data_IF_051289567394
#
_entry.id   IF_051289567394
#
_cell.length_a   1.000
_cell.length_b   1.000
_cell.length_c   1.000
_cell.angle_alpha   90.00
_cell.angle_beta   90.00
_cell.angle_gamma   90.00
#
_symmetry.space_group_name_H-M   'P 1'
#
loop_
_entity.id
_entity.type
_entity.pdbx_description
1 polymer ?
#
# COMPACT_ATOMS: atom_id res chain seq x y z
N UNK A 1 12.73 -3.85 -5.21
CA UNK A 1 12.58 -5.21 -4.44
C UNK A 1 12.52 -5.50 -3.21
N UNK A 2 11.56 -4.35 -2.31
CA UNK A 2 12.09 -4.89 -0.76
C UNK A 2 10.13 -5.59 -0.63
N UNK A 3 9.58 -5.65 -1.42
CA UNK A 3 7.96 -6.32 -1.14
C UNK A 3 8.14 -7.96 -1.91
N UNK A 4 9.00 -8.22 -2.80
CA UNK A 4 9.03 -9.68 -2.78
C UNK A 4 10.20 -10.20 -2.25
N UNK A 5 10.85 -9.72 -1.42
CA UNK A 5 11.59 -10.28 0.10
C UNK A 5 10.77 -10.22 1.17
N UNK A 6 9.55 -9.54 1.17
CA UNK A 6 8.77 -9.40 2.61
C UNK A 6 8.26 -11.14 2.18
N UNK A 7 7.68 -11.18 0.77
CA UNK A 7 7.34 -11.94 0.30
C UNK A 7 7.86 -13.46 0.15
N UNK A 8 9.47 -13.11 -0.03
CA UNK A 8 10.62 -14.09 0.01
C UNK A 8 10.86 -14.50 1.58
N UNK A 9 10.81 -14.23 2.87
CA UNK A 9 10.69 -15.00 4.08
C UNK A 9 9.03 -15.88 4.46
N UNK A 10 8.72 -16.31 3.36
CA UNK A 10 7.46 -17.08 4.47
C UNK A 10 8.02 -17.43 5.55
N UNK A 11 7.41 -17.49 6.63
CA UNK A 11 7.46 -18.45 7.77
C UNK A 11 7.55 -19.93 7.26
N UNK A 12 8.39 -20.71 7.60
CA UNK A 12 8.34 -22.52 6.94
C UNK A 12 6.74 -22.76 7.90
N UNK A 13 6.20 -23.53 7.08
CA UNK A 13 4.66 -23.68 7.37
C UNK A 13 5.11 -24.21 8.87
N UNK A 14 6.09 -25.53 8.82
CA UNK A 14 6.63 -26.25 9.97
C UNK A 14 6.56 -25.59 11.20
N UNK A 15 7.28 -24.73 11.32
CA UNK A 15 7.18 -23.46 12.87
C UNK A 15 5.73 -23.63 12.85
N UNK A 16 5.03 -22.77 11.72
CA UNK A 16 3.33 -22.01 12.36
C UNK A 16 2.48 -23.50 12.80
N UNK A 17 2.86 -24.85 12.21
CA UNK A 17 2.14 -25.72 12.71
C UNK A 17 2.68 -26.13 13.96
N UNK A 18 3.86 -26.19 14.42
CA UNK A 18 4.60 -27.09 15.57
C UNK A 18 4.27 -25.69 16.43
N UNK A 19 4.00 -24.62 16.32
CA UNK A 19 3.52 -23.33 17.42
C UNK A 19 2.28 -23.94 17.78
N UNK A 20 1.26 -24.20 17.05
CA UNK A 20 -0.33 -24.67 17.23
C UNK A 20 -0.28 -26.04 18.01
N UNK A 21 0.66 -26.79 17.55
CA UNK A 21 1.10 -27.91 18.15
C UNK A 21 1.03 -28.14 19.51
N UNK A 22 2.47 -27.08 20.31
CA UNK A 22 2.51 -26.76 21.28
C UNK A 22 1.68 -26.63 22.12
N UNK A 23 0.69 -25.50 21.84
CA UNK A 23 -0.44 -24.88 22.01
C UNK A 23 -1.24 -25.84 22.93
N UNK A 24 -1.55 -26.19 21.70
CA UNK A 24 -2.46 -27.64 21.79
C UNK A 24 -2.38 -28.88 22.82
N UNK A 25 -1.00 -29.27 23.06
CA UNK A 25 -0.35 -29.69 23.88
C UNK A 25 -0.45 -29.06 25.30
N UNK A 26 -0.63 -27.69 25.82
CA UNK A 26 -0.81 -27.31 26.71
C UNK A 26 -1.65 -27.01 27.49
N UNK A 27 -2.65 -26.86 26.19
CA UNK A 27 -4.05 -27.36 26.84
C UNK A 27 -4.56 -28.41 27.54
N UNK A 28 -3.90 -29.28 26.59
CA UNK A 28 -4.07 -30.54 27.66
C UNK A 28 -3.75 -31.14 28.88
N UNK A 29 -2.43 -30.26 28.60
CA UNK A 29 -1.73 -30.55 30.13
C UNK A 29 -2.19 -29.96 31.42
N UNK A 30 -2.79 -28.49 31.02
CA UNK A 30 -3.89 -28.15 31.75
C UNK A 30 -4.52 -28.15 33.03
N UNK A 31 -5.32 -29.23 32.00
CA UNK A 31 -6.38 -30.02 33.39
C UNK A 31 -5.76 -30.55 34.14
N UNK A 32 -5.19 -31.25 33.86
CA UNK A 32 -4.14 -32.56 34.47
C UNK A 32 -3.11 -31.60 36.17
N UNK A 33 -2.52 -30.41 35.48
CA UNK A 33 -2.24 -29.93 36.43
C UNK A 33 -2.63 -29.47 37.43
N UNK A 34 -4.13 -28.73 36.60
CA UNK A 34 -4.92 -28.13 37.97
C UNK A 34 -5.73 -28.83 38.70
N UNK A 35 -6.10 -30.03 38.16
CA UNK A 35 -6.90 -31.53 38.78
C UNK A 35 -6.82 -31.61 40.38
N UNK A 36 -5.37 -31.32 40.79
CA UNK A 36 -5.50 -31.76 42.26
C UNK A 36 -5.86 -30.56 43.08
N UNK A 37 -5.89 -29.28 42.52
CA UNK A 37 -6.03 -28.12 43.48
C UNK A 37 -7.49 -27.87 43.56
N UNK A 38 -8.25 -27.66 42.33
CA UNK A 38 -9.33 -26.51 41.85
C UNK A 38 -10.46 -27.32 41.81
N UNK A 39 -10.40 -29.19 41.59
CA UNK A 39 -11.43 -30.13 41.20
C UNK A 39 -12.80 -29.66 39.88
N UNK A 40 -13.46 -29.36 40.60
CA UNK A 40 -14.59 -28.87 39.18
C UNK A 40 -14.08 -27.43 39.00
N UNK A 41 -13.96 -26.86 39.55
CA UNK A 41 -13.88 -25.39 39.40
C UNK A 41 -12.52 -25.39 38.16
N UNK A 42 -11.65 -26.31 37.88
CA UNK A 42 -10.84 -26.95 36.87
C UNK A 42 -11.37 -26.29 35.81
N UNK A 43 -12.51 -26.62 34.98
CA UNK A 43 -13.16 -26.59 33.61
C UNK A 43 -13.40 -25.45 33.70
N UNK A 44 -14.13 -24.35 34.29
CA UNK A 44 -14.22 -23.36 33.70
C UNK A 44 -13.38 -22.38 33.65
N UNK A 45 -12.14 -22.17 34.32
CA UNK A 45 -10.92 -21.93 34.30
C UNK A 45 -10.22 -22.16 33.11
N UNK A 46 -9.56 -23.63 32.97
CA UNK A 46 -9.02 -24.02 31.35
C UNK A 46 -9.80 -23.57 30.15
N UNK A 47 -11.24 -23.68 30.31
CA UNK A 47 -11.65 -23.25 29.31
C UNK A 47 -11.65 -21.35 29.04
N UNK A 48 -11.63 -20.86 30.20
CA UNK A 48 -11.38 -19.30 29.76
C UNK A 48 -9.51 -19.17 28.90
N UNK A 49 -9.17 -19.64 29.80
CA UNK A 49 -7.40 -19.73 29.47
C UNK A 49 -7.33 -20.02 27.97
N UNK A 50 -8.54 -21.54 28.05
CA UNK A 50 -7.82 -22.18 26.55
C UNK A 50 -9.00 -20.90 25.04
N UNK A 51 -9.81 -20.51 25.86
CA UNK A 51 -10.19 -19.65 24.88
C UNK A 51 -9.30 -18.32 24.51
N UNK A 52 -8.83 -17.80 25.48
CA UNK A 52 -7.76 -16.32 25.43
C UNK A 52 -6.91 -16.99 24.43
N UNK A 53 -5.86 -18.16 24.88
CA UNK A 53 -4.98 -18.71 24.20
C UNK A 53 -5.08 -19.06 22.53
N UNK A 54 -6.35 -19.55 22.11
CA UNK A 54 -6.79 -19.81 21.13
C UNK A 54 -6.85 -18.26 20.21
N UNK A 55 -7.60 -17.93 21.14
CA UNK A 55 -8.01 -16.09 20.21
C UNK A 55 -6.44 -15.58 19.58
N UNK A 56 -5.88 -15.26 20.67
CA UNK A 56 -4.59 -14.59 19.94
C UNK A 56 -3.60 -15.81 18.96
N UNK A 57 -3.98 -17.04 19.07
CA UNK A 57 -3.32 -18.22 17.93
C UNK A 57 -4.14 -17.80 16.47
N UNK A 58 -5.65 -17.87 17.12
CA UNK A 58 -6.32 -17.13 15.44
C UNK A 58 -5.86 -15.76 14.87
N UNK A 59 -5.91 -14.92 15.71
CA UNK A 59 -5.50 -13.62 15.43
C UNK A 59 -4.03 -13.41 14.83
N UNK A 60 -3.30 -14.10 15.21
CA UNK A 60 -1.45 -14.79 14.76
C UNK A 60 -1.56 -14.87 13.22
N UNK A 61 -2.29 -16.12 12.92
CA UNK A 61 -2.70 -16.50 11.86
C UNK A 61 -3.37 -15.36 10.73
N UNK A 62 -3.64 -14.80 10.61
CA UNK A 62 -4.40 -13.92 10.10
C UNK A 62 -3.58 -12.83 10.22
N UNK A 63 -2.75 -12.39 10.99
CA UNK A 63 -1.75 -11.15 10.96
C UNK A 63 -0.56 -11.30 9.96
N UNK A 64 -0.53 -12.69 10.11
CA UNK A 64 0.85 -13.53 9.52
C UNK A 64 0.69 -13.31 8.05
N UNK A 65 -0.58 -12.79 7.42
CA UNK A 65 -0.77 -12.67 5.91
C UNK A 65 -2.05 -11.86 5.27
N UNK A 66 -1.15 -10.78 5.46
CA UNK A 66 -1.83 -9.66 5.14
C UNK A 66 -2.42 -8.88 3.95
N UNK A 67 -1.68 -9.67 2.77
CA UNK A 67 -1.61 -9.73 1.09
C UNK A 67 -2.20 -10.43 0.61
N UNK A 68 -3.05 -11.66 1.67
CA UNK A 68 -3.65 -12.71 0.81
C UNK A 68 -5.16 -11.77 0.17
N UNK A 69 -5.41 -12.14 -1.26
CA UNK A 69 -6.45 -11.73 -1.64
C UNK A 69 -7.64 -13.23 -0.94
N UNK A 70 -9.21 -12.84 -0.55
CA UNK A 70 -9.89 -13.37 -0.22
C UNK A 70 -10.23 -13.65 1.44
N UNK A 71 -9.53 -13.22 2.36
CA UNK A 71 -9.39 -12.94 3.21
C UNK A 71 -10.02 -11.62 4.00
N UNK A 72 -11.26 -11.56 4.69
CA UNK A 72 -12.12 -10.37 5.36
C UNK A 72 -11.19 -9.26 5.99
N UNK A 73 -9.52 -9.35 6.38
CA UNK A 73 -9.00 -8.34 6.84
C UNK A 73 -7.55 -8.24 5.80
N UNK A 74 -7.75 -8.93 4.55
CA UNK A 74 -6.57 -8.27 3.71
C UNK A 74 -6.73 -6.83 3.41
N UNK A 75 -5.43 -6.91 2.90
CA UNK A 75 -4.75 -5.24 2.20
C UNK A 75 -5.23 -5.58 1.20
N UNK A 76 -5.65 -4.24 0.24
CA UNK A 76 -5.93 -4.65 -0.99
C UNK A 76 -4.84 -3.85 -1.78
N UNK A 77 -3.41 -4.83 -2.29
CA UNK A 77 -2.55 -4.04 -2.75
C UNK A 77 -2.83 -3.50 -4.03
N UNK A 78 -4.13 -3.94 -5.22
CA UNK A 78 -4.67 -3.52 -6.13
C UNK A 78 -4.79 -2.37 -6.24
N UNK A 79 -5.72 -2.09 -4.99
CA UNK A 79 -6.13 -0.63 -4.67
C UNK A 79 -4.92 0.08 -4.47
N UNK A 80 -4.00 0.10 -4.13
CA UNK A 80 -2.78 1.14 -3.67
C UNK A 80 -2.57 1.41 -4.38
N UNK A 81 -1.66 0.20 -5.41
CA UNK A 81 -0.84 0.55 -6.45
C UNK A 81 -1.98 1.71 -7.67
N UNK A 82 -3.05 1.55 -7.84
CA UNK A 82 -4.41 2.39 -8.93
C UNK A 82 -4.22 3.79 -8.02
N UNK A 83 -4.34 3.87 -6.72
CA UNK A 83 -4.48 4.87 -5.90
C UNK A 83 -2.79 5.76 -6.24
N UNK A 84 -1.86 5.12 -6.37
CA UNK A 84 -0.60 5.73 -6.88
C UNK A 84 -0.61 6.36 -8.00
N UNK A 85 -0.69 5.19 -9.06
CA UNK A 85 -1.16 5.64 -10.51
C UNK A 85 -1.79 6.75 -10.91
N UNK A 86 -2.73 6.91 -9.82
CA UNK A 86 -3.96 8.24 -9.97
C UNK A 86 -3.27 9.20 -9.49
N UNK A 87 -2.70 9.31 -8.61
CA UNK A 87 -1.81 10.95 -8.25
C UNK A 87 -0.62 11.28 -8.94
N UNK A 88 -0.12 10.20 -9.96
CA UNK A 88 1.14 10.67 -10.90
C UNK A 88 0.69 10.90 -11.76
N UNK A 89 -0.60 10.07 -12.73
CA UNK A 89 -1.48 11.17 -13.29
C UNK A 89 -2.01 12.11 -13.52
N UNK A 90 -2.33 12.84 -12.59
CA UNK A 90 -2.88 13.50 -12.22
C UNK A 90 -1.33 15.21 -12.24
N UNK A 91 -0.46 14.49 -11.26
CA UNK A 91 0.59 15.62 -11.18
C UNK A 91 1.24 15.74 -12.52
N UNK A 92 1.15 14.61 -13.78
CA UNK A 92 1.64 14.67 -14.59
C UNK A 92 1.04 15.56 -16.05
N UNK A 93 -0.48 15.58 -15.48
CA UNK A 93 -1.30 16.34 -16.41
C UNK A 93 -1.19 17.77 -15.78
N UNK A 94 -1.49 18.27 -14.64
CA UNK A 94 -0.71 19.71 -14.26
C UNK A 94 0.18 20.19 -14.60
N UNK A 95 1.11 19.01 -14.55
CA UNK A 95 2.58 19.78 -15.31
C UNK A 95 2.39 20.16 -16.93
N UNK A 96 1.76 19.78 -17.62
CA UNK A 96 1.17 19.40 -19.08
C UNK A 96 0.69 20.66 -19.08
N UNK A 97 -0.83 20.96 -18.11
CA UNK A 97 -0.81 22.37 -18.29
C UNK A 97 -0.37 23.64 -18.21
N UNK A 98 0.89 23.21 -16.95
CA UNK A 98 1.19 24.08 -16.71
C UNK A 98 2.15 24.83 -17.77
N UNK A 99 2.89 23.90 -18.85
CA UNK A 99 3.27 23.79 -19.61
C UNK A 99 2.85 24.37 -21.27
N UNK A 100 2.07 23.71 -21.05
CA UNK A 100 0.96 24.32 -21.87
C UNK A 100 0.77 26.15 -21.61
N UNK A 101 0.26 26.81 -20.98
CA UNK A 101 0.13 28.06 -20.52
C UNK A 101 1.27 28.55 -20.70
N UNK A 102 2.21 27.81 -20.23
CA UNK A 102 3.88 28.49 -20.79
C UNK A 102 3.63 29.04 -22.36
N UNK A 103 3.90 28.37 -23.09
CA UNK A 103 4.05 27.89 -24.44
C UNK A 103 3.21 29.60 -25.30
N UNK A 104 1.31 29.21 -24.61
CA UNK A 104 0.95 30.26 -24.86
C UNK A 104 1.01 31.82 -24.30
N UNK A 105 1.99 31.84 -23.80
CA UNK A 105 1.94 33.22 -23.18
C UNK A 105 3.73 33.45 -23.96
N UNK A 106 4.40 32.59 -24.61
CA UNK A 106 5.48 32.83 -25.43
C UNK A 106 5.12 33.01 -26.76
N UNK A 107 3.73 32.21 -26.99
CA UNK A 107 3.44 32.93 -28.65
C UNK A 107 2.92 34.28 -28.55
N UNK A 108 2.44 34.57 -27.75
CA UNK A 108 1.62 36.06 -27.47
C UNK A 108 3.14 37.17 -27.89
N UNK A 109 4.20 36.65 -26.87
CA UNK A 109 5.43 37.23 -27.49
C UNK A 109 5.84 37.34 -28.72
N UNK A 110 5.99 36.19 -29.35
CA UNK A 110 6.76 36.08 -30.56
C UNK A 110 5.57 36.83 -31.71
N UNK A 111 4.25 36.77 -31.34
CA UNK A 111 3.27 37.64 -32.45
C UNK A 111 3.54 38.88 -32.12
N UNK A 112 3.66 39.26 -30.81
CA UNK A 112 3.88 41.01 -30.58
C UNK A 112 5.20 41.02 -31.19
N UNK A 113 6.14 40.45 -31.21
CA UNK A 113 7.73 40.71 -32.09
C UNK A 113 7.24 40.99 -33.77
N UNK A 114 6.41 39.69 -34.40
CA UNK A 114 6.54 39.72 -35.79
C UNK A 114 5.70 41.14 -35.91
N UNK A 115 4.52 41.44 -35.25
CA UNK A 115 3.87 42.90 -35.55
C UNK A 115 4.92 43.96 -35.79
N UNK A 116 5.60 43.85 -34.62
CA UNK A 116 6.95 44.79 -34.83
C UNK A 116 7.87 45.46 -35.85
N UNK A 117 8.16 43.51 -36.14
CA UNK A 117 9.30 43.64 -37.38
C UNK A 117 8.06 43.73 -38.85
N UNK A 118 6.78 44.08 -38.88
CA UNK A 118 6.24 43.88 -39.72
C UNK A 118 5.82 45.35 -39.94
N UNK A 119 5.82 46.53 -39.16
CA UNK A 119 5.52 47.81 -39.00
C UNK A 119 7.02 48.33 -39.34
N UNK A 120 8.11 47.68 -39.81
CA UNK A 120 9.65 48.36 -40.01
C UNK A 120 9.73 47.88 -41.79
N UNK A 121 8.90 47.55 -42.40
CA UNK A 121 9.14 47.29 -44.45
C UNK A 121 7.99 48.66 -44.98
N UNK A 122 8.07 49.41 -44.42
CA UNK A 122 7.41 51.14 -45.45
C UNK A 122 8.64 51.98 -44.95
N UNK A 123 9.48 51.65 -45.77
CA UNK A 123 10.66 52.69 -45.99
C UNK A 123 11.73 52.24 -46.49
N UNK A 124 11.59 52.44 -48.14
CA UNK A 124 11.92 53.30 -49.49
C UNK A 124 12.16 52.49 -50.04
N UNK A 125 11.20 53.29 -51.43
CA UNK A 125 10.97 53.29 -52.63
C UNK A 125 12.60 53.85 -53.10
N UNK A 126 13.65 53.99 -54.05
CA UNK A 126 13.44 54.32 -54.79
C UNK A 126 15.43 54.70 -55.40
N UNK A 127 15.78 54.43 -56.23
CA UNK A 127 17.01 54.87 -57.04
C UNK A 127 18.40 54.55 -56.90
N UNK A 128 19.03 53.67 -57.72
CA UNK A 128 19.99 53.87 -58.54
C UNK A 128 20.47 52.26 -59.37
N UNK A 129 20.62 52.55 -60.85
CA UNK A 129 21.33 53.46 -61.42
C UNK A 129 22.47 52.20 -63.34
#
# INVERSE_FOLDING_TARGET
GGMERVKATPLPIMFVTHLRTIILVYLLFLPIAFSGEWGWSTIPVVSFVGYAVLAIDGAAQEGESPFKKGRVNHLDMEAFCIAGLSTIVELVCHVENIRNRNKDSTADVECFKEEEEDSEDDGDTFENG
#
